data_IF_352427042037
#
_entry.id   IF_352427042037
#
_cell.length_a   1.000
_cell.length_b   1.000
_cell.length_c   1.000
_cell.angle_alpha   90.00
_cell.angle_beta   90.00
_cell.angle_gamma   90.00
#
_symmetry.space_group_name_H-M   'P 1'
#
loop_
_entity.id
_entity.type
_entity.pdbx_description
1 polymer ?
#
# COMPACT_ATOMS: atom_id res chain seq x y z
N UNK A 1 39.64 28.58 15.70
CA UNK A 1 38.91 27.88 16.39
C UNK A 1 37.41 28.12 16.12
N UNK A 2 36.87 27.26 14.66
CA UNK A 2 35.30 27.72 14.80
C UNK A 2 34.78 27.31 13.52
N UNK A 3 35.18 25.90 13.63
CA UNK A 3 34.62 25.02 12.45
C UNK A 3 33.76 23.74 12.78
N UNK A 4 33.30 23.61 13.83
CA UNK A 4 32.82 22.26 13.99
C UNK A 4 31.63 21.92 14.20
N UNK A 5 30.78 23.39 14.31
CA UNK A 5 29.32 23.02 15.54
C UNK A 5 28.42 23.24 14.54
N UNK A 6 28.62 23.33 12.93
CA UNK A 6 27.44 23.87 12.05
C UNK A 6 27.42 22.22 11.51
N UNK A 7 27.60 21.45 11.69
CA UNK A 7 27.34 19.91 11.02
C UNK A 7 25.85 18.83 11.75
N UNK A 8 26.00 19.28 13.03
CA UNK A 8 25.08 18.41 13.82
C UNK A 8 23.73 18.94 13.83
N UNK A 9 23.24 20.06 13.67
CA UNK A 9 22.15 20.76 13.61
C UNK A 9 21.30 20.80 12.53
N UNK A 10 21.29 19.60 11.39
CA UNK A 10 20.85 19.23 10.20
C UNK A 10 19.99 17.93 10.23
N UNK A 11 20.57 17.09 11.27
CA UNK A 11 19.92 16.11 11.43
C UNK A 11 18.76 16.23 12.45
N UNK A 12 18.39 16.35 13.19
CA UNK A 12 17.46 16.94 13.86
C UNK A 12 15.94 17.51 13.09
N UNK A 13 15.64 17.03 11.86
CA UNK A 13 14.49 17.46 11.77
C UNK A 13 13.63 16.02 12.30
N UNK A 14 12.74 16.22 12.92
CA UNK A 14 12.06 15.38 14.28
C UNK A 14 11.35 14.17 12.91
N UNK A 15 11.81 13.11 12.75
CA UNK A 15 10.88 12.18 11.72
C UNK A 15 9.46 12.15 12.32
N UNK A 16 8.97 12.33 11.66
CA UNK A 16 7.42 12.46 11.93
C UNK A 16 6.95 10.92 12.36
N UNK A 17 6.23 10.62 13.32
CA UNK A 17 5.70 9.28 13.73
C UNK A 17 4.52 9.12 12.67
N UNK A 18 4.26 7.31 12.62
CA UNK A 18 3.03 7.32 11.65
C UNK A 18 1.96 7.80 12.84
N UNK A 19 1.94 7.80 13.82
CA UNK A 19 0.60 8.37 14.25
C UNK A 19 0.56 9.90 14.47
N UNK A 20 1.24 10.77 14.20
CA UNK A 20 1.65 11.93 14.01
C UNK A 20 1.34 12.37 12.48
N UNK A 21 1.99 11.76 11.24
CA UNK A 21 1.22 11.61 10.03
C UNK A 21 -0.69 10.94 10.02
N UNK A 22 -0.47 10.12 11.02
CA UNK A 22 -2.17 9.39 10.51
C UNK A 22 -2.98 10.69 11.35
N UNK A 23 -2.69 11.39 12.44
CA UNK A 23 -3.53 12.92 12.78
C UNK A 23 -3.17 13.68 11.83
N UNK A 24 -2.42 14.25 11.26
CA UNK A 24 -2.55 15.06 9.85
C UNK A 24 -3.19 14.94 8.89
N UNK A 25 -3.22 13.62 8.67
CA UNK A 25 -4.08 12.95 7.57
C UNK A 25 -5.49 12.82 7.50
N UNK A 26 -5.88 12.67 9.03
CA UNK A 26 -7.49 12.59 9.06
C UNK A 26 -8.46 13.77 7.94
N UNK A 27 -7.60 14.92 8.12
CA UNK A 27 -8.96 15.92 7.85
C UNK A 27 -8.19 16.74 6.35
N UNK A 28 -7.39 15.48 5.64
CA UNK A 28 -7.22 15.70 4.15
C UNK A 28 -7.75 16.15 3.27
N UNK A 29 -7.57 17.43 3.00
CA UNK A 29 -8.74 17.97 1.76
C UNK A 29 -7.38 18.19 0.40
N UNK A 30 -6.41 17.49 -0.19
CA UNK A 30 -5.45 18.15 -0.86
C UNK A 30 -6.55 17.37 -2.69
N UNK A 31 -7.48 16.52 -2.52
CA UNK A 31 -8.31 16.20 -3.39
C UNK A 31 -9.95 15.59 -3.22
N UNK A 32 -10.62 15.84 -4.10
CA UNK A 32 -11.67 16.07 -4.02
C UNK A 32 -12.93 14.81 -3.60
N UNK A 33 -11.66 13.78 -3.36
CA UNK A 33 -12.53 12.40 -2.64
C UNK A 33 -12.92 12.10 -1.54
N UNK A 34 -11.73 13.59 -0.55
CA UNK A 34 -12.70 13.94 0.93
C UNK A 34 -13.99 14.22 1.30
N UNK A 35 -14.47 14.83 -0.34
CA UNK A 35 -16.28 15.36 -0.01
C UNK A 35 -17.26 13.91 -0.56
N UNK A 36 -16.78 13.00 -0.55
CA UNK A 36 -17.29 11.19 -0.93
C UNK A 36 -17.03 10.15 -0.07
N UNK A 37 -15.56 10.32 0.15
CA UNK A 37 -15.15 9.15 1.05
C UNK A 37 -15.74 9.47 2.51
N UNK A 38 -15.89 8.50 3.38
CA UNK A 38 -16.35 8.72 4.91
C UNK A 38 -15.29 9.41 5.64
N UNK A 39 -14.57 8.80 5.66
CA UNK A 39 -13.28 9.78 6.45
C UNK A 39 -11.56 9.14 5.25
N UNK A 40 -10.70 9.11 5.93
CA UNK A 40 -9.09 8.85 5.14
C UNK A 40 -9.12 7.59 6.09
N UNK A 41 -8.40 6.88 5.18
CA UNK A 41 -7.73 5.83 5.70
C UNK A 41 -6.56 5.21 5.29
N UNK A 42 -6.00 5.94 6.47
CA UNK A 42 -4.53 5.78 6.78
C UNK A 42 -3.76 4.50 6.40
N UNK A 43 -2.65 4.31 6.60
CA UNK A 43 -1.76 2.65 6.51
C UNK A 43 -2.06 2.24 8.43
N UNK A 44 -1.37 1.07 8.19
CA UNK A 44 -1.53 0.39 9.40
C UNK A 44 -0.59 -0.72 9.49
N UNK A 45 -0.16 -0.83 10.89
CA UNK A 45 1.14 -1.47 11.10
C UNK A 45 2.10 -0.97 11.89
N UNK A 46 3.57 -1.59 12.56
CA UNK A 46 3.98 -1.03 13.13
C UNK A 46 5.25 0.06 12.20
N UNK A 47 6.06 1.08 12.65
CA UNK A 47 6.83 1.72 12.56
C UNK A 47 8.34 1.14 12.03
N UNK A 48 8.07 -0.40 12.60
CA UNK A 48 9.40 -0.73 12.81
C UNK A 48 9.55 -1.81 11.56
N UNK A 49 8.04 -2.48 10.98
CA UNK A 49 7.61 -3.24 10.06
C UNK A 49 8.64 -3.14 8.75
N UNK A 50 9.00 -4.31 8.35
CA UNK A 50 10.33 -4.75 7.78
C UNK A 50 9.34 -4.92 6.37
N UNK A 51 7.92 -5.00 6.11
CA UNK A 51 7.67 -4.95 4.63
C UNK A 51 6.06 -3.64 4.64
N UNK A 52 6.18 -3.27 3.48
CA UNK A 52 5.23 -2.81 3.39
C UNK A 52 4.27 -2.86 1.81
N UNK A 53 3.38 -2.97 2.11
CA UNK A 53 2.20 -3.56 1.30
C UNK A 53 0.97 -2.58 0.86
N UNK A 54 1.12 -2.44 -0.59
CA UNK A 54 0.70 -1.03 -0.96
C UNK A 54 -0.28 -1.41 -1.87
N UNK A 55 -1.25 -0.93 -1.67
CA UNK A 55 -2.86 -0.86 -2.43
C UNK A 55 -2.89 0.16 -3.41
N UNK A 56 -4.05 -0.16 -4.01
CA UNK A 56 -5.09 0.84 -5.20
C UNK A 56 -5.45 2.24 -4.20
N UNK A 57 -6.33 2.07 -3.53
CA UNK A 57 -7.29 2.83 -2.65
C UNK A 57 -8.19 1.99 -1.55
N UNK A 58 -8.80 2.16 -0.16
CA UNK A 58 -9.75 1.56 0.55
C UNK A 58 -11.25 1.21 -0.88
N UNK A 59 -11.63 0.58 -0.20
CA UNK A 59 -12.65 -0.44 -0.47
C UNK A 59 -13.82 0.19 0.34
N UNK A 60 -15.10 0.03 0.60
CA UNK A 60 -16.18 0.43 1.01
C UNK A 60 -16.62 0.08 2.38
N UNK A 61 -15.63 -1.11 2.56
CA UNK A 61 -15.48 -1.90 3.94
C UNK A 61 -14.69 -1.05 4.93
N UNK A 62 -13.57 -0.80 4.73
CA UNK A 62 -12.33 -0.09 4.85
C UNK A 62 -12.62 1.36 5.17
N UNK A 63 -13.49 1.98 3.92
CA UNK A 63 -14.04 3.66 4.33
C UNK A 63 -15.10 3.75 5.36
N UNK A 64 -15.25 2.69 6.03
CA UNK A 64 -16.57 3.00 6.96
C UNK A 64 -15.67 2.68 7.84
N UNK A 65 -14.65 1.71 8.09
CA UNK A 65 -14.05 1.32 9.22
C UNK A 65 -13.05 2.19 9.59
N UNK A 66 -12.11 2.74 8.79
CA UNK A 66 -11.13 3.76 8.72
C UNK A 66 -9.70 3.41 8.55
N UNK A 67 -9.57 1.53 8.52
CA UNK A 67 -8.77 0.80 8.48
C UNK A 67 -8.40 0.38 6.98
N UNK A 68 -7.52 0.28 6.52
CA UNK A 68 -6.85 -0.63 4.99
C UNK A 68 -6.93 -2.38 5.37
N UNK A 69 -7.79 -3.02 4.58
CA UNK A 69 -7.41 -4.63 4.26
C UNK A 69 -8.60 -4.97 5.22
N UNK A 70 -9.48 -4.52 5.69
CA UNK A 70 -10.44 -4.87 6.48
C UNK A 70 -11.16 -6.10 5.84
N UNK A 71 -11.56 -5.74 4.24
CA UNK A 71 -12.39 -6.76 3.80
C UNK A 71 -11.72 -7.86 3.06
N UNK A 72 -12.85 -8.53 2.63
CA UNK A 72 -12.77 -9.76 2.04
C UNK A 72 -11.31 -9.63 1.24
N UNK A 73 -10.52 -8.87 0.63
CA UNK A 73 -9.73 -8.90 0.00
C UNK A 73 -8.50 -8.79 1.01
N UNK A 74 -8.67 -8.10 1.99
CA UNK A 74 -7.32 -8.21 3.38
C UNK A 74 -7.30 -9.36 3.87
N UNK A 75 -8.96 -9.87 4.23
CA UNK A 75 -8.68 -11.44 4.22
C UNK A 75 -8.06 -12.43 4.16
N UNK A 76 -7.79 -12.58 2.12
CA UNK A 76 -7.22 -13.12 1.31
C UNK A 76 -5.70 -12.64 1.44
N UNK A 77 -5.56 -11.71 1.35
CA UNK A 77 -3.91 -11.27 1.72
C UNK A 77 -3.61 -11.86 2.87
N UNK A 78 -4.15 -11.59 4.63
CA UNK A 78 -3.90 -12.14 5.73
C UNK A 78 -3.18 -13.56 5.02
N UNK A 79 -4.53 -14.13 4.74
CA UNK A 79 -4.23 -15.78 4.57
C UNK A 79 -2.88 -16.31 3.34
N UNK A 80 -2.65 -15.30 2.69
CA UNK A 80 -1.46 -15.58 1.70
C UNK A 80 -0.51 -15.40 2.58
N UNK A 81 -0.36 -14.17 3.53
CA UNK A 81 0.75 -14.11 3.90
C UNK A 81 1.30 -14.83 4.96
N UNK A 82 0.38 -15.58 5.62
CA UNK A 82 0.17 -16.54 6.76
C UNK A 82 0.81 -18.35 6.08
N UNK A 83 0.62 -18.59 4.89
CA UNK A 83 0.62 -19.50 3.78
C UNK A 83 2.61 -18.82 3.32
N UNK A 84 2.57 -18.07 3.26
CA UNK A 84 3.79 -17.69 2.42
C UNK A 84 5.43 -17.43 3.76
N UNK A 85 4.79 -17.72 4.73
CA UNK A 85 5.52 -17.18 5.85
C UNK A 85 5.89 -16.10 6.68
N UNK A 86 5.43 -15.24 6.18
CA UNK A 86 5.40 -13.46 6.75
C UNK A 86 4.50 -13.22 7.62
N UNK A 87 5.36 -12.92 9.15
CA UNK A 87 4.91 -12.28 10.29
C UNK A 87 3.62 -11.25 9.75
N UNK A 88 2.27 -11.08 9.89
CA UNK A 88 1.49 -10.08 9.85
C UNK A 88 1.89 -9.28 10.89
N UNK A 89 2.05 -9.37 11.88
CA UNK A 89 2.93 -8.12 13.01
C UNK A 89 4.31 -7.23 12.37
N UNK A 90 4.96 -7.99 10.97
CA UNK A 90 6.17 -7.41 10.71
C UNK A 90 5.60 -6.33 9.26
N UNK A 91 4.35 -6.29 9.10
CA UNK A 91 3.93 -5.79 7.41
C UNK A 91 3.03 -4.31 8.37
N UNK A 92 3.75 -3.79 7.55
CA UNK A 92 2.80 -2.30 7.62
C UNK A 92 1.79 -2.34 5.82
N UNK A 93 0.60 -2.02 6.11
CA UNK A 93 -0.16 -2.01 4.87
C UNK A 93 -1.04 -0.35 4.92
N UNK A 94 -1.14 -0.35 3.49
CA UNK A 94 -1.33 1.26 2.93
C UNK A 94 -1.65 0.98 1.65
N UNK A 95 -2.59 2.09 1.25
CA UNK A 95 -2.83 2.84 -0.58
C UNK A 95 -2.20 3.44 -0.68
N UNK A 96 -1.71 4.28 -2.41
CA UNK A 96 -1.28 4.99 -2.64
C UNK A 96 -2.60 5.97 -2.63
N UNK A 97 -3.67 5.98 -2.42
CA UNK A 97 -4.79 6.87 -2.45
C UNK A 97 -5.64 6.88 -0.99
N UNK A 98 -5.97 7.54 -0.10
CA UNK A 98 -6.45 7.30 1.29
C UNK A 98 -7.88 7.98 1.56
N UNK A 99 -8.46 7.68 0.25
CA UNK A 99 -9.65 8.21 0.35
C UNK A 99 -10.73 7.35 -0.38
N UNK A 100 -11.89 6.71 -0.26
CA UNK A 100 -12.22 5.71 -1.07
C UNK A 100 -13.22 6.40 -2.33
N UNK A 101 -12.62 6.01 -3.27
CA UNK A 101 -13.29 6.80 -4.72
C UNK A 101 -14.43 5.94 -5.29
N UNK A 102 -15.95 6.45 -5.37
CA UNK A 102 -16.83 4.80 -5.73
C UNK A 102 -17.74 6.39 -6.60
N UNK A 103 -18.81 5.25 -7.20
CA UNK A 103 -19.88 5.80 -8.16
C UNK A 103 -20.94 5.18 -7.27
N UNK A 104 -22.31 5.77 -6.97
CA UNK A 104 -23.73 5.21 -6.51
C UNK A 104 -24.28 4.35 -8.00
N UNK A 105 -24.62 3.12 -7.14
CA UNK A 105 -25.56 2.19 -8.09
C UNK A 105 -26.69 1.93 -7.24
N UNK A 106 -27.77 2.36 -7.35
CA UNK A 106 -28.92 1.82 -6.48
C UNK A 106 -28.09 2.25 -4.90
N UNK A 107 -28.56 1.49 -3.75
CA UNK A 107 -27.87 1.26 -2.54
C UNK A 107 -26.40 0.92 -2.53
N UNK A 108 -25.76 0.67 -3.53
CA UNK A 108 -24.16 0.29 -3.62
C UNK A 108 -23.46 1.15 -4.07
N UNK A 109 -22.36 1.90 -3.12
CA UNK A 109 -21.42 2.39 -3.56
C UNK A 109 -20.38 1.30 -4.19
N UNK A 110 -20.34 1.57 -5.49
CA UNK A 110 -19.56 1.05 -6.67
C UNK A 110 -17.85 1.63 -6.67
N UNK A 111 -16.89 0.88 -6.41
CA UNK A 111 -15.64 0.88 -6.97
C UNK A 111 -15.28 1.72 -7.75
N UNK A 112 -14.30 3.23 -8.33
CA UNK A 112 -14.22 3.36 -8.99
C UNK A 112 -12.24 3.79 -9.55
N UNK A 113 -11.72 3.37 -10.33
CA UNK A 113 -10.26 3.71 -9.57
C UNK A 113 -9.99 5.40 -10.27
N UNK A 114 -9.14 5.71 -8.81
CA UNK A 114 -8.54 7.13 -8.94
C UNK A 114 -7.82 7.56 -10.19
N UNK A 115 -8.14 8.83 -10.60
CA UNK A 115 -7.45 9.12 -11.75
C UNK A 115 -5.91 10.25 -11.47
N UNK A 116 -5.23 10.57 -11.91
CA UNK A 116 -3.79 10.97 -11.92
C UNK A 116 -3.87 11.84 -10.83
N UNK A 117 -4.74 12.76 -10.84
CA UNK A 117 -4.82 14.08 -9.89
C UNK A 117 -5.07 13.53 -8.65
N UNK A 118 -5.80 12.99 -9.06
CA UNK A 118 -6.20 12.45 -7.33
C UNK A 118 -4.88 11.36 -6.13
N UNK A 119 -4.09 10.70 -7.36
CA UNK A 119 -3.09 10.06 -6.98
C UNK A 119 -2.21 10.45 -6.63
N UNK A 120 -1.66 11.72 -7.58
CA UNK A 120 -0.84 12.96 -7.09
C UNK A 120 -0.83 13.58 -5.96
N UNK A 121 -2.22 13.57 -5.48
CA UNK A 121 -2.70 14.84 -4.72
C UNK A 121 -2.22 13.77 -3.39
N UNK A 122 -2.48 12.83 -3.10
CA UNK A 122 -1.93 11.74 -2.31
C UNK A 122 -0.56 11.22 -2.12
N UNK A 123 0.04 11.09 -3.10
CA UNK A 123 1.49 10.44 -2.98
C UNK A 123 2.26 11.28 -2.06
N UNK A 124 2.02 12.57 -1.86
CA UNK A 124 3.32 12.74 -0.19
C UNK A 124 2.90 11.87 1.04
N UNK A 125 1.76 12.12 1.54
CA UNK A 125 1.23 10.82 2.12
C UNK A 125 2.01 9.71 2.14
N UNK A 126 1.91 8.86 1.23
CA UNK A 126 2.46 7.36 0.74
C UNK A 126 4.06 7.62 1.43
N UNK A 127 4.88 8.87 0.54
CA UNK A 127 6.13 8.93 0.85
C UNK A 127 6.53 9.29 2.17
N UNK A 128 5.56 9.79 2.69
CA UNK A 128 5.99 9.95 4.30
C UNK A 128 5.83 8.73 4.96
N UNK A 129 5.03 8.03 4.89
CA UNK A 129 4.42 6.37 5.24
C UNK A 129 6.16 5.57 5.46
N UNK A 130 6.50 6.05 3.53
CA UNK A 130 7.58 5.21 3.66
C UNK A 130 8.88 5.46 4.22
N UNK A 131 9.23 6.92 4.14
CA UNK A 131 10.02 7.55 4.96
C UNK A 131 10.18 7.21 6.43
N UNK A 132 8.85 6.94 7.32
CA UNK A 132 8.72 6.74 8.54
C UNK A 132 8.68 5.59 8.94
N UNK A 133 8.41 4.37 8.25
CA UNK A 133 8.81 2.91 8.02
C UNK A 133 9.98 2.53 7.52
N UNK A 134 10.27 3.15 6.88
CA UNK A 134 11.76 2.57 5.60
C UNK A 134 11.76 0.97 6.01
N UNK A 135 10.76 0.27 5.11
CA UNK A 135 10.69 -0.85 5.22
C UNK A 135 11.85 -1.92 3.70
N UNK A 136 12.52 -3.00 4.27
CA UNK A 136 13.25 -3.21 3.36
C UNK A 136 12.65 -3.88 1.87
N UNK A 137 11.02 -4.37 2.16
CA UNK A 137 10.75 -4.39 1.09
C UNK A 137 8.88 -3.63 1.17
N UNK A 138 9.11 -3.28 -0.84
CA UNK A 138 7.93 -2.98 -0.91
C UNK A 138 7.33 -4.01 -1.89
N UNK A 139 5.78 -4.13 -1.67
CA UNK A 139 5.08 -4.68 -2.62
C UNK A 139 3.97 -4.34 -2.96
N UNK A 140 3.96 -3.48 -4.30
CA UNK A 140 2.90 -3.07 -4.82
C UNK A 140 1.57 -4.11 -5.00
N UNK A 141 0.71 -3.69 -4.99
CA UNK A 141 -0.68 -5.01 -4.97
C UNK A 141 -1.36 -4.32 -5.62
N UNK A 142 -1.67 -4.77 -7.04
CA UNK A 142 -2.36 -4.57 -8.39
C UNK A 142 -1.50 -3.30 -9.19
N UNK A 143 -1.72 -2.85 -10.40
CA UNK A 143 -1.34 -2.21 -11.50
C UNK A 143 -1.29 -0.84 -11.45
N UNK A 144 -2.61 0.02 -10.23
CA UNK A 144 -2.41 1.49 -9.69
C UNK A 144 -0.73 1.34 -8.77
N UNK A 145 -0.85 1.14 -8.23
CA UNK A 145 0.34 0.79 -6.61
C UNK A 145 1.53 0.61 -7.76
N UNK A 146 1.92 -0.49 -8.57
CA UNK A 146 3.08 -0.60 -9.21
C UNK A 146 3.38 0.90 -9.72
N UNK A 147 1.75 1.37 -11.15
CA UNK A 147 2.26 2.35 -11.87
C UNK A 147 2.64 3.79 -11.40
N UNK A 148 2.33 3.57 -9.66
CA UNK A 148 2.34 5.12 -8.90
C UNK A 148 3.74 5.17 -8.39
N UNK A 149 4.59 3.64 -7.73
CA UNK A 149 5.58 3.58 -7.13
C UNK A 149 6.49 3.28 -8.21
N UNK A 150 6.66 2.60 -9.65
CA UNK A 150 7.81 1.64 -10.11
C UNK A 150 7.95 2.10 -11.08
N UNK A 151 6.85 2.53 -11.92
CA UNK A 151 6.93 2.94 -13.03
C UNK A 151 5.51 3.09 -13.94
N UNK A 152 4.99 4.12 -14.55
CA UNK A 152 3.48 4.15 -15.51
C UNK A 152 3.68 3.43 -16.33
N UNK A 153 4.58 2.49 -16.88
CA UNK A 153 4.78 1.54 -17.98
C UNK A 153 4.34 0.37 -17.31
N UNK A 154 5.05 -0.11 -15.88
CA UNK A 154 4.51 -1.20 -15.48
C UNK A 154 3.11 -1.95 -15.73
N UNK A 155 3.30 -3.26 -16.82
CA UNK A 155 2.44 -4.44 -16.18
C UNK A 155 2.51 -5.77 -15.23
N UNK A 156 1.92 -5.26 -14.16
CA UNK A 156 1.96 -6.54 -13.34
C UNK A 156 1.07 -7.99 -14.07
N UNK A 157 0.16 -8.13 -14.95
CA UNK A 157 0.33 -9.35 -15.51
C UNK A 157 1.62 -10.00 -16.69
N UNK A 158 2.48 -9.60 -16.52
CA UNK A 158 3.50 -9.97 -17.27
C UNK A 158 5.25 -9.93 -16.10
N UNK A 159 5.29 -8.87 -15.57
CA UNK A 159 6.22 -8.44 -14.46
C UNK A 159 5.80 -8.71 -12.99
N UNK A 160 5.20 -9.56 -12.88
CA UNK A 160 4.63 -9.66 -11.20
C UNK A 160 6.44 -10.92 -10.63
N UNK A 161 6.07 -10.22 -9.06
CA UNK A 161 7.29 -11.31 -8.55
C UNK A 161 8.78 -11.14 -9.15
N UNK A 162 8.58 -9.90 -10.38
CA UNK A 162 10.44 -9.56 -10.26
C UNK A 162 10.71 -8.64 -9.64
N UNK A 163 11.82 -8.16 -9.02
CA UNK A 163 12.35 -6.87 -8.44
C UNK A 163 12.94 -6.10 -8.96
N UNK A 164 12.51 -4.70 -8.76
CA UNK A 164 12.97 -3.71 -9.74
C UNK A 164 14.14 -3.02 -8.39
N UNK A 165 14.99 -1.97 -9.54
CA UNK A 165 15.99 -1.17 -8.61
C UNK A 165 14.97 0.13 -8.52
N UNK A 166 15.08 0.45 -7.02
CA UNK A 166 14.36 1.21 -6.43
C UNK A 166 15.32 2.25 -5.11
N UNK A 167 14.63 3.22 -4.85
CA UNK A 167 15.79 4.09 -4.11
C UNK A 167 14.62 4.17 -2.86
N UNK A 168 13.46 3.77 -2.76
CA UNK A 168 12.76 3.46 -1.96
C UNK A 168 12.27 2.52 -0.92
N UNK A 169 13.33 1.32 -1.13
CA UNK A 169 13.71 0.20 -0.22
C UNK A 169 14.36 -0.91 -0.88
N UNK A 170 14.99 -1.57 -0.35
CA UNK A 170 16.43 -2.61 -0.96
C UNK A 170 15.40 -3.44 -1.68
N UNK A 171 14.31 -3.65 -1.80
CA UNK A 171 13.62 -4.89 -2.41
C UNK A 171 12.15 -4.11 -3.11
N UNK A 172 11.66 -3.94 -4.07
CA UNK A 172 10.43 -3.21 -4.84
C UNK A 172 9.68 -4.41 -5.53
N UNK A 173 8.96 -4.96 -5.72
CA UNK A 173 7.93 -5.76 -6.49
C UNK A 173 6.71 -5.59 -6.75
N UNK A 174 5.80 -5.90 -7.72
CA UNK A 174 4.59 -5.90 -7.49
C UNK A 174 3.80 -6.96 -7.63
N UNK A 175 3.08 -7.60 -7.19
CA UNK A 175 2.02 -8.53 -7.72
C UNK A 175 0.36 -8.30 -7.71
N UNK A 176 -0.45 -9.26 -8.15
CA UNK A 176 -2.14 -9.35 -8.00
C UNK A 176 -2.54 -8.28 -7.25
N UNK A 177 -3.59 -7.34 -7.42
CA UNK A 177 -4.33 -7.05 -6.09
C UNK A 177 -5.36 -8.28 -5.52
N UNK A 178 -4.89 -8.77 -4.28
CA UNK A 178 -6.15 -9.48 -3.75
C UNK A 178 -7.46 -9.45 -3.91
N UNK A 179 -8.11 -8.43 -4.60
CA UNK A 179 -9.29 -8.75 -4.88
C UNK A 179 -9.23 -9.05 -6.60
N UNK A 180 -8.85 -9.00 -7.44
CA UNK A 180 -9.02 -9.90 -8.69
C UNK A 180 -8.87 -11.08 -8.50
N UNK A 181 -7.89 -11.88 -7.21
CA UNK A 181 -8.22 -12.92 -7.07
C UNK A 181 -9.49 -13.80 -7.04
N UNK A 182 -10.48 -12.64 -5.89
CA UNK A 182 -12.04 -12.69 -5.60
C UNK A 182 -12.50 -12.87 -6.84
N UNK A 183 -12.75 -12.23 -7.73
CA UNK A 183 -12.91 -11.64 -8.55
C UNK A 183 -12.53 -12.91 -9.98
N UNK A 184 -11.87 -14.46 -9.91
CA UNK A 184 -11.56 -14.65 -10.81
C UNK A 184 -12.94 -16.06 -11.26
N UNK A 185 -13.19 -16.32 -12.31
CA UNK A 185 -14.37 -16.66 -13.01
C UNK A 185 -14.76 -17.86 -12.97
N UNK A 186 -13.82 -19.08 -12.32
CA UNK A 186 -14.11 -20.17 -12.10
C UNK A 186 -12.92 -20.42 -10.30
N UNK A 187 -13.24 -21.66 -9.70
CA UNK A 187 -12.16 -22.33 -8.73
C UNK A 187 -11.51 -22.18 -8.84
N UNK A 188 -11.25 -23.30 -9.87
CA UNK A 188 -9.71 -23.56 -10.94
C UNK A 188 -8.82 -22.70 -10.38
N UNK A 189 -9.29 -21.40 -11.37
CA UNK A 189 -8.86 -19.75 -11.82
C UNK A 189 -8.39 -18.91 -10.76
N UNK A 190 -8.93 -19.19 -9.94
CA UNK A 190 -9.14 -18.73 -8.47
C UNK A 190 -7.83 -19.54 -7.71
N UNK A 191 -8.02 -20.50 -7.17
CA UNK A 191 -7.08 -21.45 -6.61
C UNK A 191 -5.73 -21.60 -7.38
N UNK A 192 -5.42 -21.44 -8.94
CA UNK A 192 -4.20 -20.74 -9.33
C UNK A 192 -3.84 -19.78 -9.48
N UNK A 193 -4.55 -18.85 -9.32
CA UNK A 193 -4.01 -17.39 -8.66
C UNK A 193 -3.49 -16.83 -7.44
N UNK A 194 -4.36 -17.56 -6.55
CA UNK A 194 -3.36 -17.77 -5.24
C UNK A 194 -2.50 -18.26 -5.32
N UNK A 195 -2.39 -19.47 -5.59
CA UNK A 195 -0.76 -20.00 -5.29
C UNK A 195 -0.07 -19.01 -6.12
N UNK A 196 -0.26 -18.33 -7.40
CA UNK A 196 0.67 -17.69 -7.69
C UNK A 196 1.21 -16.49 -6.87
N UNK A 197 0.37 -15.69 -6.02
CA UNK A 197 0.51 -14.70 -5.08
C UNK A 197 1.07 -15.30 -3.89
N UNK A 198 0.64 -16.31 -3.74
CA UNK A 198 1.58 -17.14 -2.84
C UNK A 198 3.46 -17.25 -3.13
N UNK A 199 3.29 -17.46 -4.16
CA UNK A 199 4.54 -17.84 -4.46
C UNK A 199 5.33 -16.23 -4.98
N UNK A 200 4.95 -15.18 -5.30
CA UNK A 200 5.58 -13.81 -5.24
C UNK A 200 5.52 -13.55 -3.68
N UNK A 201 4.48 -13.69 -2.79
CA UNK A 201 4.83 -13.26 -1.63
C UNK A 201 6.48 -13.70 -0.72
N UNK A 202 6.31 -15.14 -1.30
CA UNK A 202 7.36 -16.36 -0.42
C UNK A 202 8.53 -15.64 -1.14
N UNK A 203 8.88 -15.41 -2.31
CA UNK A 203 9.71 -14.88 -2.89
C UNK A 203 10.89 -13.32 -2.04
N UNK A 204 9.76 -12.42 -1.74
CA UNK A 204 10.22 -11.23 -0.79
C UNK A 204 10.45 -12.11 0.49
N UNK A 205 10.06 -13.12 1.34
CA UNK A 205 10.07 -13.87 2.39
C UNK A 205 11.55 -14.01 2.46
N UNK A 206 12.00 -14.91 1.44
CA UNK A 206 13.36 -15.36 1.00
C UNK A 206 14.22 -14.28 0.40
N UNK A 207 13.91 -13.00 0.16
CA UNK A 207 14.74 -12.22 -0.21
C UNK A 207 15.31 -11.07 1.38
N UNK A 208 14.40 -11.05 2.51
CA UNK A 208 14.65 -10.66 3.60
C UNK A 208 15.15 -10.99 4.48
N UNK A 209 14.70 -12.38 4.89
CA UNK A 209 15.57 -13.19 5.74
C UNK A 209 17.55 -13.09 5.14
#
# INVERSE_FOLDING_TARGET
MGGIVRCILADLVSRQTINQLRLEAADCKRCDLWKTGTQTVFGEGKQTSTVMLVGEQPGDKEDLAGRPFVGPAGALLDKALDEAGIDRARVYVTNVVKHFKWEPRGKRRIHKKPNAIEIAACMPWLQSEIDAVKPRAIICLGSTAAQAIISPKFKVTIQRGQFVKSPLAQFVTATVHPSSILRAPTDEARHMEMRRFIDDLTKIRKAIE
#
